data_IF_414267691780
#
_entry.id   IF_414267691780
#
_cell.length_a   1.000
_cell.length_b   1.000
_cell.length_c   1.000
_cell.angle_alpha   90.00
_cell.angle_beta   90.00
_cell.angle_gamma   90.00
#
_symmetry.space_group_name_H-M   'P 1'
#
loop_
_entity.id
_entity.type
_entity.pdbx_description
1 polymer ?
#
# COMPACT_ATOMS: atom_id res chain seq x y z
N UNK A 1 -22.63 -2.89 13.74
CA UNK A 1 -21.33 -3.61 13.89
C UNK A 1 -20.24 -3.18 13.11
N UNK A 2 -19.37 -2.57 13.48
CA UNK A 2 -17.88 -2.06 12.01
C UNK A 2 -17.02 -3.05 12.45
N UNK A 3 -17.46 -3.75 11.33
CA UNK A 3 -16.22 -5.07 10.71
C UNK A 3 -14.65 -4.28 10.44
N UNK A 4 -13.71 -4.53 11.08
CA UNK A 4 -12.59 -4.56 10.92
C UNK A 4 -11.70 -5.02 10.30
N UNK A 5 -10.99 -4.63 9.48
CA UNK A 5 -9.85 -5.77 8.45
C UNK A 5 -8.58 -6.04 9.95
N UNK A 6 -7.91 -7.73 8.94
CA UNK A 6 -6.94 -7.63 9.85
C UNK A 6 -6.05 -6.68 10.04
N UNK A 7 -5.60 -5.58 9.03
CA UNK A 7 -4.83 -4.88 9.34
C UNK A 7 -5.11 -3.73 10.48
N UNK A 8 -6.56 -3.46 10.25
CA UNK A 8 -6.99 -2.34 11.27
C UNK A 8 -7.08 -3.10 12.98
N UNK A 9 -7.15 -4.31 13.09
CA UNK A 9 -7.35 -4.78 14.38
C UNK A 9 -5.76 -5.21 15.13
N UNK A 10 -5.22 -5.60 13.75
CA UNK A 10 -3.24 -6.21 14.60
C UNK A 10 -2.17 -4.48 13.96
N UNK A 11 -3.09 -3.64 12.86
CA UNK A 11 -1.34 -2.87 13.02
C UNK A 11 -2.37 -1.60 12.70
N UNK A 12 -2.64 -0.81 13.71
CA UNK A 12 -3.99 0.23 13.49
C UNK A 12 -3.11 1.08 12.81
N UNK A 13 -1.49 1.70 13.01
CA UNK A 13 -0.55 2.30 12.95
C UNK A 13 -0.86 2.21 11.48
N UNK A 14 0.01 1.11 10.49
CA UNK A 14 -0.29 0.50 9.11
C UNK A 14 -1.95 1.09 9.00
N UNK A 15 -2.50 0.67 8.93
CA UNK A 15 -4.35 1.14 8.53
C UNK A 15 -4.33 2.94 8.36
N UNK A 16 -4.10 3.31 9.62
CA UNK A 16 -3.50 4.75 9.43
C UNK A 16 -3.02 5.77 8.60
N UNK A 17 -1.40 5.04 8.01
CA UNK A 17 -0.69 5.29 6.72
C UNK A 17 -1.12 5.00 5.88
N UNK A 18 -1.94 3.56 5.51
CA UNK A 18 -2.57 3.52 4.03
C UNK A 18 -3.75 4.30 4.07
N UNK A 19 -4.60 4.88 4.69
CA UNK A 19 -5.69 6.25 4.87
C UNK A 19 -4.94 6.98 4.41
N UNK A 20 -4.01 7.74 5.14
CA UNK A 20 -3.94 8.91 4.36
C UNK A 20 -2.49 9.33 3.32
N UNK A 21 -2.38 7.90 2.74
CA UNK A 21 -1.54 8.00 1.61
C UNK A 21 -2.27 7.56 0.40
N UNK A 22 -3.67 7.28 0.40
CA UNK A 22 -4.71 6.25 -0.54
C UNK A 22 -5.13 7.33 -1.72
N UNK A 23 -4.38 7.03 -2.69
CA UNK A 23 -4.35 7.63 -3.77
C UNK A 23 -3.77 8.69 -4.28
N UNK A 24 -2.61 8.55 -3.71
CA UNK A 24 -1.25 9.47 -4.05
C UNK A 24 -0.07 7.96 -4.14
N UNK A 25 0.63 8.44 -4.93
CA UNK A 25 1.75 7.85 -5.52
C UNK A 25 2.88 7.07 -4.44
N UNK A 26 3.20 7.62 -3.44
CA UNK A 26 3.81 7.59 -2.17
C UNK A 26 2.98 6.24 -1.32
N UNK A 27 1.98 6.10 -1.68
CA UNK A 27 0.87 4.60 -1.03
C UNK A 27 2.01 3.27 -1.83
N UNK A 28 2.63 3.55 -2.83
CA UNK A 28 2.95 2.17 -4.10
C UNK A 28 4.38 2.03 -3.05
N UNK A 29 5.20 2.95 -2.52
CA UNK A 29 6.56 3.01 -2.38
C UNK A 29 6.02 2.69 -0.73
N UNK A 30 5.49 2.82 -0.10
CA UNK A 30 4.64 2.54 1.25
C UNK A 30 4.50 0.89 1.47
N UNK A 31 3.47 0.85 0.92
CA UNK A 31 2.91 -0.87 0.85
C UNK A 31 4.26 -1.89 -0.02
N UNK A 32 4.80 -1.89 -0.92
CA UNK A 32 5.89 -1.92 -1.75
C UNK A 32 6.83 -2.76 -0.30
N UNK A 33 7.41 -1.60 0.51
CA UNK A 33 8.11 -1.98 1.88
C UNK A 33 7.85 -2.47 2.82
N UNK A 34 6.47 -2.84 3.04
CA UNK A 34 5.44 -3.45 3.82
C UNK A 34 5.63 -4.91 3.42
N UNK A 35 5.25 -5.37 2.07
CA UNK A 35 5.13 -6.56 1.57
C UNK A 35 6.31 -7.23 1.19
N UNK A 36 7.78 -6.19 0.65
CA UNK A 36 9.20 -7.07 0.65
C UNK A 36 9.59 -6.81 2.03
N UNK A 37 9.99 -8.46 2.36
CA UNK A 37 10.53 -8.03 3.63
C UNK A 37 12.04 -8.39 3.30
N UNK A 38 12.76 -7.07 2.89
CA UNK A 38 14.68 -6.37 3.02
C UNK A 38 15.14 -5.79 3.77
N UNK A 39 14.33 -6.67 5.04
CA UNK A 39 15.03 -6.06 6.37
C UNK A 39 15.53 -7.49 7.00
N UNK A 40 15.53 -8.16 7.12
CA UNK A 40 16.31 -9.65 7.69
C UNK A 40 16.44 -9.44 9.00
N UNK A 41 15.26 -10.07 9.77
CA UNK A 41 14.85 -10.54 11.33
C UNK A 41 13.48 -9.93 11.41
N UNK A 42 12.98 -10.01 11.15
CA UNK A 42 11.16 -9.52 11.32
C UNK A 42 10.71 -11.19 11.06
N UNK A 43 9.81 -11.65 11.79
CA UNK A 43 8.82 -12.73 11.70
C UNK A 43 7.76 -12.08 10.45
N UNK A 44 7.76 -12.07 9.05
CA UNK A 44 7.10 -11.08 8.57
C UNK A 44 5.31 -11.37 8.93
N UNK A 45 4.55 -10.29 8.13
CA UNK A 45 3.36 -10.52 8.31
C UNK A 45 2.43 -11.67 8.54
N UNK A 46 1.50 -11.90 9.34
CA UNK A 46 0.24 -13.14 9.10
C UNK A 46 -0.27 -13.04 7.54
N UNK A 47 -0.18 -14.06 7.11
CA UNK A 47 -1.08 -14.53 5.71
C UNK A 47 -2.11 -13.50 5.63
N UNK A 48 -3.05 -13.49 6.45
CA UNK A 48 -4.24 -12.73 6.38
C UNK A 48 -4.21 -11.06 6.20
N UNK A 49 -2.87 -10.66 6.77
CA UNK A 49 -2.49 -9.33 6.65
C UNK A 49 -2.00 -9.13 5.24
N UNK A 50 -0.96 -10.13 4.82
CA UNK A 50 -0.14 -9.87 3.66
C UNK A 50 -1.11 -10.41 2.52
N UNK A 51 -2.23 -11.10 2.78
CA UNK A 51 -3.28 -11.24 1.43
C UNK A 51 -4.39 -9.59 1.66
N UNK A 52 -4.13 -8.64 2.55
CA UNK A 52 -5.12 -7.86 2.70
C UNK A 52 -4.24 -6.67 2.22
N UNK A 53 -2.96 -6.85 2.41
CA UNK A 53 -1.78 -5.61 1.68
C UNK A 53 -1.91 -5.83 0.40
N UNK A 54 -1.78 -6.71 -0.38
CA UNK A 54 -1.22 -7.27 -1.89
C UNK A 54 -2.45 -7.24 -2.20
N UNK A 55 -4.31 -7.31 -2.07
CA UNK A 55 -5.57 -6.86 -2.41
C UNK A 55 -5.17 -5.32 -2.49
N UNK A 56 -5.01 -4.54 -1.57
CA UNK A 56 -5.16 -2.92 -1.24
C UNK A 56 -3.98 -2.33 -2.73
N UNK A 57 -2.89 -2.90 -2.79
CA UNK A 57 -2.38 -2.71 -3.71
C UNK A 57 -2.27 -2.65 -5.18
N UNK A 58 -2.81 -3.99 -5.48
CA UNK A 58 -3.41 -4.28 -6.77
C UNK A 58 -4.77 -3.41 -6.97
N UNK A 59 -5.54 -3.01 -5.96
CA UNK A 59 -6.69 -2.16 -6.19
C UNK A 59 -6.27 -0.76 -6.08
N UNK A 60 -5.28 -0.07 -5.69
CA UNK A 60 -4.64 1.23 -5.35
C UNK A 60 -3.99 1.46 -7.17
N UNK A 61 -3.52 0.37 -8.05
CA UNK A 61 -2.80 0.46 -8.85
C UNK A 61 -3.99 0.52 -9.80
N UNK A 62 -5.11 -0.34 -10.09
CA UNK A 62 -6.45 -0.04 -10.74
C UNK A 62 -7.05 0.80 -10.56
N UNK A 63 -7.16 1.85 -9.23
CA UNK A 63 -8.08 2.52 -9.48
C UNK A 63 -7.38 3.98 -9.62
N UNK A 64 -5.95 3.89 -9.56
CA UNK A 64 -5.04 5.21 -9.50
C UNK A 64 -3.58 5.30 -10.54
N UNK A 65 -3.42 4.39 -11.25
CA UNK A 65 -1.67 3.70 -11.87
C UNK A 65 -2.28 4.71 -13.41
N UNK A 66 -3.79 5.38 -13.94
CA UNK A 66 -3.55 5.85 -15.10
C UNK A 66 -2.90 7.23 -14.23
N UNK A 67 -3.58 7.66 -13.17
CA UNK A 67 -2.55 8.69 -13.37
C UNK A 67 -0.99 9.17 -12.79
N UNK A 68 -0.62 8.15 -12.62
CA UNK A 68 1.04 7.72 -12.44
C UNK A 68 1.59 8.36 -14.10
N UNK A 69 1.20 7.29 -14.36
CA UNK A 69 2.20 7.54 -16.46
C UNK A 69 2.06 8.96 -16.92
N UNK A 70 0.59 9.12 -16.12
CA UNK A 70 0.98 11.09 -16.84
C UNK A 70 1.42 12.13 -16.17
N UNK A 71 1.69 11.74 -14.79
CA UNK A 71 2.72 12.76 -14.15
C UNK A 71 4.13 12.52 -14.65
N UNK A 72 4.63 11.09 -15.11
CA UNK A 72 5.85 10.75 -15.64
C UNK A 72 6.37 11.64 -17.03
N UNK A 73 5.21 11.29 -17.67
CA UNK A 73 5.52 12.43 -19.28
C UNK A 73 5.42 13.56 -18.80
N UNK A 74 5.12 14.04 -18.09
CA UNK A 74 5.24 16.01 -18.05
C UNK A 74 6.20 16.55 -17.95
N UNK A 75 7.49 15.78 -17.27
CA UNK A 75 8.79 16.34 -16.73
C UNK A 75 10.15 15.36 -17.13
N UNK A 76 9.93 14.66 -18.57
CA UNK A 76 11.08 14.46 -19.43
C UNK A 76 11.16 15.10 -21.08
N UNK A 77 10.27 16.07 -21.06
CA UNK A 77 9.92 16.64 -22.46
C UNK A 77 10.69 18.10 -22.48
N UNK A 78 11.07 18.60 -21.40
CA UNK A 78 11.64 20.02 -21.26
C UNK A 78 13.40 20.15 -21.43
#
# INVERSE_FOLDING_TARGET
>A
MKILSEVEKRFPHVARNITLMWGCPEFIDYINKLIVDDRGGRQGFPTEVLDEMLFLHRLHITKHGELSVRHFESTLWR
#
